data_IF_229755333224
#
_entry.id   IF_229755333224
#
_cell.length_a   1.000
_cell.length_b   1.000
_cell.length_c   1.000
_cell.angle_alpha   90.00
_cell.angle_beta   90.00
_cell.angle_gamma   90.00
#
_symmetry.space_group_name_H-M   'P 1'
#
loop_
_entity.id
_entity.type
_entity.pdbx_description
1 polymer ?
#
# COMPACT_ATOMS: atom_id res chain seq x y z
N UNK A 1 3.81 -54.74 -24.21
CA UNK A 1 2.98 -54.13 -23.37
C UNK A 1 3.13 -55.14 -22.20
N UNK A 2 3.33 -54.58 -21.11
CA UNK A 2 4.25 -54.74 -19.86
C UNK A 2 5.56 -54.24 -20.27
N UNK A 3 6.31 -54.03 -18.97
CA UNK A 3 6.52 -53.40 -17.46
C UNK A 3 6.01 -52.44 -16.85
N UNK A 4 5.59 -52.03 -15.55
CA UNK A 4 6.20 -51.70 -14.47
C UNK A 4 5.15 -51.66 -12.90
N UNK A 5 5.99 -52.58 -12.73
CA UNK A 5 5.79 -53.24 -11.09
C UNK A 5 7.43 -53.54 -10.56
N UNK A 6 7.83 -51.75 -9.73
CA UNK A 6 9.29 -52.16 -8.91
C UNK A 6 9.21 -50.81 -8.46
N UNK A 7 8.78 -50.34 -6.98
CA UNK A 7 8.78 -50.78 -5.90
C UNK A 7 8.76 -49.45 -4.90
N UNK A 8 7.76 -49.67 -3.96
CA UNK A 8 7.44 -49.60 -2.58
C UNK A 8 8.29 -49.13 -2.48
N UNK A 9 8.04 -47.18 -1.29
CA UNK A 9 7.58 -47.47 -0.11
C UNK A 9 7.43 -46.16 0.71
N UNK A 10 6.28 -46.57 1.86
CA UNK A 10 6.27 -45.02 2.69
C UNK A 10 6.01 -43.63 3.01
N UNK A 11 4.62 -43.11 2.79
CA UNK A 11 3.70 -42.88 3.48
C UNK A 11 4.05 -41.75 4.61
N UNK A 12 3.27 -40.80 4.83
CA UNK A 12 2.73 -40.08 6.15
C UNK A 12 3.67 -38.54 6.30
N UNK A 13 2.36 -38.06 6.36
CA UNK A 13 2.18 -36.59 7.19
C UNK A 13 3.64 -35.60 7.59
N UNK A 14 3.26 -34.40 7.12
CA UNK A 14 2.55 -33.14 8.18
C UNK A 14 4.00 -32.40 8.81
N UNK A 15 3.76 -30.55 9.05
CA UNK A 15 4.01 -30.02 10.18
C UNK A 15 5.56 -29.58 9.34
N UNK A 16 5.23 -28.42 8.55
CA UNK A 16 5.64 -26.70 9.73
C UNK A 16 7.22 -26.49 10.36
N UNK A 17 7.34 -25.42 10.20
CA UNK A 17 8.04 -24.34 11.48
C UNK A 17 9.38 -24.48 11.24
N UNK A 18 10.26 -23.42 10.56
CA UNK A 18 11.31 -22.91 11.24
C UNK A 18 12.57 -23.52 11.06
N UNK A 19 13.42 -22.64 10.68
CA UNK A 19 14.32 -21.81 11.56
C UNK A 19 15.92 -21.28 10.67
N UNK A 20 15.98 -19.70 10.98
CA UNK A 20 17.46 -19.52 11.45
C UNK A 20 18.44 -18.74 10.63
N UNK A 21 18.11 -17.54 10.29
CA UNK A 21 19.54 -16.45 9.91
C UNK A 21 20.65 -17.02 9.89
N UNK A 22 21.94 -16.86 9.58
CA UNK A 22 23.20 -16.65 10.10
C UNK A 22 23.07 -14.92 10.05
N UNK A 23 23.42 -14.50 11.10
CA UNK A 23 24.37 -13.85 11.43
C UNK A 23 25.65 -14.22 11.53
N UNK A 24 26.36 -13.10 10.51
CA UNK A 24 28.02 -13.18 10.74
C UNK A 24 28.86 -11.33 10.90
N UNK A 25 28.75 -11.63 12.25
CA UNK A 25 29.61 -10.53 12.78
C UNK A 25 30.75 -11.12 12.67
N UNK A 26 32.03 -11.10 11.51
CA UNK A 26 33.76 -10.73 12.54
C UNK A 26 34.28 -9.88 11.54
N UNK A 27 34.90 -9.23 11.86
CA UNK A 27 36.07 -8.42 11.91
C UNK A 27 37.23 -9.07 11.69
N UNK A 28 38.23 -9.24 10.66
CA UNK A 28 39.24 -9.80 10.08
C UNK A 28 40.41 -8.51 9.51
N UNK A 29 41.20 -8.02 10.29
CA UNK A 29 42.08 -6.67 9.60
C UNK A 29 43.53 -7.83 9.36
N UNK A 30 44.22 -6.89 8.38
CA UNK A 30 45.43 -6.71 7.90
C UNK A 30 46.04 -8.20 7.39
N UNK A 31 47.23 -7.43 6.09
CA UNK A 31 47.63 -6.75 5.70
C UNK A 31 48.14 -6.90 4.24
N UNK A 32 47.82 -5.99 3.03
CA UNK A 32 48.84 -6.77 1.88
C UNK A 32 48.71 -4.79 1.28
N UNK A 33 50.22 -4.61 1.38
CA UNK A 33 51.00 -3.57 0.50
C UNK A 33 50.87 -3.99 -0.87
N UNK A 34 50.53 -3.48 -1.79
CA UNK A 34 51.10 -3.88 -3.19
C UNK A 34 51.32 -2.56 -3.67
N UNK A 35 52.55 -1.99 -3.72
CA UNK A 35 52.92 -0.62 -4.83
C UNK A 35 52.36 -0.93 -5.97
N UNK A 36 51.45 -0.48 -7.01
CA UNK A 36 51.49 0.12 -8.39
C UNK A 36 51.84 1.10 -8.66
N UNK A 37 52.17 1.40 -9.80
CA UNK A 37 53.02 3.05 -10.35
C UNK A 37 52.61 3.98 -10.90
N UNK A 38 52.52 4.88 -11.03
CA UNK A 38 51.74 6.33 -11.45
C UNK A 38 51.66 5.74 -13.33
N UNK A 39 50.50 6.19 -13.84
CA UNK A 39 50.08 6.64 -15.00
C UNK A 39 49.11 7.58 -14.57
N UNK A 40 49.71 8.68 -15.14
CA UNK A 40 48.62 9.73 -15.38
C UNK A 40 48.22 9.95 -17.05
N UNK A 41 46.54 9.39 -16.48
CA UNK A 41 45.53 9.48 -17.81
C UNK A 41 44.74 10.67 -17.49
N UNK A 42 45.23 11.84 -18.46
CA UNK A 42 44.43 12.58 -19.05
C UNK A 42 42.56 12.72 -18.87
N UNK A 43 41.89 13.06 -17.98
CA UNK A 43 40.81 12.90 -18.50
C UNK A 43 40.24 13.68 -19.74
N UNK A 44 40.20 13.33 -20.83
CA UNK A 44 39.42 14.42 -21.61
C UNK A 44 37.89 14.29 -21.45
N UNK A 45 37.58 15.29 -20.93
CA UNK A 45 35.97 15.53 -20.79
C UNK A 45 35.22 15.72 -21.62
N UNK A 46 35.42 15.13 -22.60
CA UNK A 46 34.10 15.25 -23.56
C UNK A 46 32.47 15.90 -22.76
N UNK A 47 32.18 17.04 -22.95
CA UNK A 47 31.52 17.29 -22.90
C UNK A 47 30.52 17.04 -23.95
N UNK A 48 29.45 16.12 -23.39
CA UNK A 48 28.06 15.85 -23.75
C UNK A 48 27.10 17.29 -23.86
N UNK A 49 26.97 17.65 -24.97
CA UNK A 49 25.81 18.55 -24.86
C UNK A 49 24.40 17.84 -24.96
N UNK A 50 23.73 17.17 -23.61
CA UNK A 50 22.57 17.18 -23.84
C UNK A 50 21.37 18.31 -24.72
N UNK A 51 21.77 18.15 -24.92
CA UNK A 51 20.07 18.49 -25.93
C UNK A 51 18.67 18.25 -25.56
N UNK A 52 18.72 18.81 -24.59
CA UNK A 52 16.54 19.13 -23.99
C UNK A 52 15.97 19.66 -24.91
N UNK A 53 15.22 18.84 -25.14
CA UNK A 53 14.28 19.01 -26.41
C UNK A 53 12.85 18.83 -25.41
N UNK A 54 12.35 20.02 -24.99
CA UNK A 54 11.57 20.78 -24.15
C UNK A 54 10.47 21.03 -25.05
N UNK A 55 9.18 20.29 -24.44
CA UNK A 55 7.88 20.99 -25.39
C UNK A 55 6.81 21.13 -23.93
N UNK A 56 6.84 22.42 -24.04
CA UNK A 56 6.13 23.23 -22.94
C UNK A 56 4.24 23.13 -23.49
N UNK A 57 2.96 23.35 -22.75
CA UNK A 57 2.45 23.72 -23.44
C UNK A 57 2.05 25.06 -23.06
N UNK A 58 1.18 25.61 -23.73
CA UNK A 58 0.59 27.34 -23.69
C UNK A 58 0.67 27.45 -22.00
N UNK A 59 0.90 28.42 -21.03
CA UNK A 59 0.10 28.76 -19.62
C UNK A 59 -1.24 28.91 -20.04
N UNK A 60 -2.00 28.12 -19.18
CA UNK A 60 -3.08 27.92 -18.87
C UNK A 60 -3.66 29.18 -17.92
N UNK A 61 -4.95 29.60 -17.94
CA UNK A 61 -5.23 30.44 -17.17
C UNK A 61 -5.57 30.27 -15.92
N UNK A 62 -5.45 28.64 -15.60
CA UNK A 62 -5.68 28.09 -14.83
C UNK A 62 -4.67 27.29 -13.55
N UNK A 63 -3.26 28.21 -14.03
CA UNK A 63 -1.62 27.84 -13.76
C UNK A 63 -1.38 26.46 -13.81
N UNK A 64 -2.53 25.34 -13.94
CA UNK A 64 -2.17 24.15 -14.54
C UNK A 64 -1.50 24.36 -15.83
N UNK A 65 0.23 23.10 -15.40
CA UNK A 65 1.17 23.30 -16.93
C UNK A 65 1.00 21.85 -17.23
N UNK A 66 1.14 21.25 -17.99
CA UNK A 66 1.62 20.15 -19.13
C UNK A 66 3.05 20.65 -19.64
N UNK A 67 3.51 19.48 -20.08
CA UNK A 67 5.01 19.93 -20.09
C UNK A 67 5.16 18.05 -20.50
N UNK A 68 6.19 18.11 -21.80
CA UNK A 68 6.99 17.03 -21.51
C UNK A 68 8.64 17.42 -22.08
N UNK A 69 9.58 16.61 -21.59
CA UNK A 69 11.03 16.85 -22.25
C UNK A 69 11.23 15.30 -22.56
N UNK A 70 12.38 15.14 -23.12
CA UNK A 70 13.41 13.87 -23.15
C UNK A 70 14.55 14.29 -22.55
N UNK A 71 14.83 13.08 -21.49
CA UNK A 71 16.35 12.89 -21.04
C UNK A 71 17.24 11.62 -20.39
N UNK A 72 18.57 11.82 -20.67
CA UNK A 72 18.91 10.27 -20.23
C UNK A 72 19.18 10.43 -18.65
N UNK A 73 18.82 9.13 -18.56
CA UNK A 73 18.71 8.63 -17.05
C UNK A 73 19.03 7.55 -17.04
N UNK A 74 20.51 7.12 -16.27
CA UNK A 74 21.52 5.77 -16.43
C UNK A 74 21.89 5.24 -17.43
N UNK A 75 21.79 5.73 -18.74
CA UNK A 75 22.70 5.36 -19.87
C UNK A 75 20.92 5.35 -20.84
N UNK A 76 19.20 5.47 -19.94
CA UNK A 76 18.26 5.06 -20.80
C UNK A 76 17.98 6.67 -20.90
N UNK A 77 17.65 7.14 -22.42
CA UNK A 77 16.87 7.94 -23.09
C UNK A 77 15.50 7.43 -22.80
N UNK A 78 14.95 8.61 -21.25
CA UNK A 78 12.96 8.41 -21.17
C UNK A 78 12.81 9.57 -22.01
N UNK A 79 11.17 9.73 -22.35
CA UNK A 79 10.27 10.72 -22.90
C UNK A 79 9.30 10.71 -21.47
N UNK A 80 9.82 11.88 -20.52
CA UNK A 80 8.72 12.52 -19.71
C UNK A 80 7.97 13.19 -19.88
N UNK A 81 6.54 12.90 -18.92
CA UNK A 81 5.55 13.64 -19.38
C UNK A 81 5.06 14.48 -17.72
N UNK A 82 4.87 15.56 -17.69
CA UNK A 82 4.65 16.28 -16.17
C UNK A 82 3.65 17.11 -16.67
N UNK A 83 2.95 17.04 -15.35
CA UNK A 83 1.70 18.16 -14.67
C UNK A 83 2.25 18.64 -13.95
N UNK A 84 2.08 19.87 -13.80
CA UNK A 84 2.41 20.82 -12.82
C UNK A 84 0.93 21.43 -12.34
N UNK A 85 0.43 21.30 -10.68
CA UNK A 85 -0.84 21.99 -10.33
C UNK A 85 -0.28 22.77 -8.71
N UNK A 86 -1.03 23.54 -9.10
CA UNK A 86 -0.79 24.34 -7.86
C UNK A 86 -1.44 24.24 -7.16
N UNK A 87 -0.36 23.87 -5.66
CA UNK A 87 -0.44 23.43 -4.35
C UNK A 87 -1.72 23.91 -3.48
N UNK A 88 -1.52 25.18 -3.63
CA UNK A 88 -2.75 26.10 -2.84
C UNK A 88 -3.87 26.49 -3.61
N UNK A 89 -4.37 25.94 -5.00
CA UNK A 89 -5.64 26.14 -6.02
C UNK A 89 -6.79 25.87 -5.04
N UNK A 90 -7.59 26.71 -4.92
CA UNK A 90 -8.69 26.41 -4.79
C UNK A 90 -10.02 26.26 -6.11
N UNK A 91 -9.63 25.67 -6.94
CA UNK A 91 -10.16 25.62 -8.56
C UNK A 91 -9.57 23.79 -8.40
N UNK A 92 -8.88 23.61 -8.22
CA UNK A 92 -8.14 22.19 -8.50
C UNK A 92 -7.83 21.76 -7.16
N UNK A 93 -8.36 20.23 -6.99
CA UNK A 93 -7.34 19.45 -6.04
C UNK A 93 -6.96 17.72 -6.61
N UNK A 94 -6.09 17.44 -5.68
CA UNK A 94 -6.08 15.88 -6.46
C UNK A 94 -7.28 15.14 -5.52
N UNK A 95 -7.41 13.93 -6.39
CA UNK A 95 -8.33 13.04 -6.02
C UNK A 95 -7.73 11.47 -5.81
N UNK A 96 -7.68 10.68 -5.08
CA UNK A 96 -7.50 9.47 -5.22
C UNK A 96 -8.89 8.88 -5.53
N UNK A 97 -8.66 7.57 -6.52
CA UNK A 97 -9.99 7.39 -6.96
C UNK A 97 -10.14 5.86 -7.46
N UNK A 98 -10.79 4.85 -6.67
CA UNK A 98 -10.56 3.80 -6.88
C UNK A 98 -11.13 3.19 -8.62
N UNK A 99 -11.12 1.89 -9.16
CA UNK A 99 -11.64 1.82 -10.01
C UNK A 99 -12.85 1.69 -10.27
N UNK A 100 -13.60 0.93 -9.19
CA UNK A 100 -14.93 1.00 -9.15
C UNK A 100 -15.93 0.97 -7.97
N UNK A 101 -15.23 2.81 -7.41
CA UNK A 101 -15.76 2.74 -5.94
C UNK A 101 -15.84 1.49 -4.93
N UNK A 102 -15.42 0.69 -5.38
CA UNK A 102 -14.76 -0.69 -4.35
C UNK A 102 -13.42 -0.90 -4.60
N UNK A 103 -12.91 -1.75 -3.24
CA UNK A 103 -11.45 -1.78 -3.21
C UNK A 103 -11.14 -3.08 -4.25
N UNK A 104 -11.63 -3.55 -5.13
CA UNK A 104 -11.03 -4.88 -6.24
C UNK A 104 -11.55 -4.13 -7.84
N UNK A 105 -10.93 -4.41 -8.47
CA UNK A 105 -10.78 -4.06 -10.19
C UNK A 105 -10.25 -3.12 -10.93
N UNK A 106 -9.89 -3.24 -11.61
CA UNK A 106 -9.31 -2.58 -12.94
C UNK A 106 -9.98 -1.85 -13.78
N UNK A 107 -9.92 -0.44 -14.09
CA UNK A 107 -10.10 0.39 -15.06
C UNK A 107 -8.82 0.97 -15.99
N UNK A 108 -9.60 1.64 -17.18
CA UNK A 108 -8.26 2.34 -17.63
C UNK A 108 -8.39 3.78 -17.18
N UNK A 109 -7.46 4.01 -16.77
CA UNK A 109 -6.88 5.45 -16.39
C UNK A 109 -8.42 6.20 -17.23
N UNK A 110 -8.12 6.57 -18.92
CA UNK A 110 -8.98 7.48 -19.52
C UNK A 110 -10.48 7.31 -19.30
N UNK A 111 -11.46 6.41 -18.63
CA UNK A 111 -12.43 6.23 -18.18
C UNK A 111 -12.58 6.56 -16.95
N UNK A 112 -11.56 6.39 -16.01
CA UNK A 112 -11.72 7.33 -14.50
C UNK A 112 -12.04 8.46 -15.05
N UNK A 113 -10.71 9.27 -15.83
CA UNK A 113 -11.18 10.92 -15.78
C UNK A 113 -12.32 11.17 -16.68
N UNK A 114 -12.80 10.48 -17.67
CA UNK A 114 -14.17 10.72 -18.20
C UNK A 114 -15.02 10.55 -17.18
N UNK A 115 -15.16 9.57 -16.54
CA UNK A 115 -16.33 9.80 -15.51
C UNK A 115 -16.05 10.49 -14.35
N UNK A 116 -14.87 11.19 -14.10
CA UNK A 116 -14.93 11.98 -12.96
C UNK A 116 -15.05 13.23 -13.74
N UNK A 117 -14.66 13.70 -14.86
CA UNK A 117 -14.84 15.38 -15.39
C UNK A 117 -13.48 15.97 -14.90
N UNK A 118 -12.66 14.90 -14.84
CA UNK A 118 -10.98 15.46 -14.37
C UNK A 118 -10.42 16.20 -15.36
N UNK A 119 -9.74 17.24 -15.42
CA UNK A 119 -9.01 17.90 -16.35
C UNK A 119 -7.87 17.04 -16.80
N UNK A 120 -7.01 15.60 -16.09
CA UNK A 120 -6.05 14.92 -15.86
C UNK A 120 -6.23 13.97 -15.23
N UNK A 121 -4.99 13.00 -15.51
CA UNK A 121 -4.52 11.97 -14.17
C UNK A 121 -3.72 11.43 -14.31
N UNK A 122 -3.06 10.61 -13.41
CA UNK A 122 -1.89 9.07 -13.73
C UNK A 122 -2.64 8.21 -12.83
N UNK A 123 -1.83 7.54 -13.53
CA UNK A 123 -2.26 5.63 -12.62
C UNK A 123 -1.73 6.15 -11.32
N UNK A 124 -2.83 5.31 -10.27
CA UNK A 124 -2.05 5.36 -8.50
C UNK A 124 -0.69 4.70 -8.50
N UNK A 125 -0.70 4.23 -7.55
CA UNK A 125 -0.16 3.37 -6.78
C UNK A 125 0.26 1.50 -7.13
N UNK A 126 0.62 0.94 -6.22
CA UNK A 126 0.69 -0.69 -6.47
C UNK A 126 -0.79 -1.28 -6.44
N UNK A 127 -0.64 -2.27 -6.89
CA UNK A 127 -2.16 -2.95 -6.39
C UNK A 127 -1.68 -4.63 -6.23
N UNK A 128 -2.26 -5.19 -5.58
CA UNK A 128 -2.26 -6.73 -5.16
C UNK A 128 -2.81 -7.50 -6.33
N UNK A 129 -3.58 -8.35 -6.43
CA UNK A 129 -4.10 -9.51 -7.07
C UNK A 129 -5.46 -8.73 -7.07
N UNK A 130 -6.61 -9.16 -8.33
CA UNK A 130 -7.33 -8.18 -8.56
C UNK A 130 -7.78 -6.75 -8.15
N UNK A 131 -6.80 -6.46 -8.53
CA UNK A 131 -6.77 -4.71 -8.03
C UNK A 131 -6.76 -4.05 -6.99
N UNK A 132 -7.05 -5.51 -5.78
CA UNK A 132 -6.73 -4.36 -4.45
C UNK A 132 -5.70 -3.55 -4.15
N UNK A 133 -5.83 -2.16 -3.59
CA UNK A 133 -4.30 -1.58 -3.97
C UNK A 133 -3.75 -1.52 -2.76
N UNK A 134 -2.61 -1.44 -2.78
CA UNK A 134 -1.19 -1.60 -1.84
C UNK A 134 -1.17 -0.18 -0.91
N UNK A 135 -1.77 -0.21 -0.11
CA UNK A 135 -2.01 0.32 1.66
C UNK A 135 -3.01 1.12 1.89
N UNK A 136 -3.03 1.98 2.50
CA UNK A 136 -4.11 3.44 2.65
C UNK A 136 -4.48 3.43 1.52
N UNK A 137 -6.13 3.71 1.49
CA UNK A 137 -6.68 4.48 0.11
C UNK A 137 -8.14 4.81 1.18
N UNK A 138 -7.91 5.48 1.86
CA UNK A 138 -9.41 6.74 2.85
C UNK A 138 -10.14 7.90 2.14
N UNK A 139 -11.27 7.76 1.88
CA UNK A 139 -11.85 9.43 1.61
C UNK A 139 -13.05 9.47 2.04
N UNK A 140 -12.59 10.41 3.18
CA UNK A 140 -13.51 11.12 3.87
C UNK A 140 -14.04 9.71 5.27
N UNK A 141 -14.90 9.21 5.19
CA UNK A 141 -15.45 8.26 6.40
C UNK A 141 -14.92 6.81 5.62
N UNK A 142 -14.36 6.55 4.28
CA UNK A 142 -14.87 5.09 3.48
C UNK A 142 -13.31 5.01 3.51
N UNK A 143 -13.26 3.44 4.06
CA UNK A 143 -12.16 3.02 4.26
C UNK A 143 -11.99 1.85 2.87
N UNK A 144 -11.06 2.30 2.13
CA UNK A 144 -10.91 1.39 1.04
C UNK A 144 -10.23 0.17 1.71
N UNK A 145 -8.91 0.47 2.21
CA UNK A 145 -8.23 -0.39 2.46
C UNK A 145 -6.55 0.11 3.45
N UNK A 146 -6.43 -0.69 4.31
CA UNK A 146 -5.64 -0.50 5.81
C UNK A 146 -4.19 -0.38 5.07
N UNK A 147 -3.29 0.11 6.06
CA UNK A 147 -2.20 0.48 6.08
C UNK A 147 -0.80 -0.80 6.16
N UNK A 148 0.10 -0.40 5.25
CA UNK A 148 1.50 -1.81 4.87
C UNK A 148 2.22 -1.46 6.04
N UNK A 149 2.18 -0.13 7.24
CA UNK A 149 2.93 0.60 7.83
C UNK A 149 4.52 0.56 7.22
N UNK A 150 4.68 0.50 5.93
CA UNK A 150 5.98 1.01 5.48
C UNK A 150 6.11 2.07 4.37
N UNK A 151 5.16 2.25 4.05
CA UNK A 151 4.94 3.48 2.86
C UNK A 151 5.11 5.01 3.34
N UNK A 152 5.26 5.73 2.73
CA UNK A 152 4.67 7.17 3.31
C UNK A 152 3.18 7.45 2.40
N UNK A 153 2.13 8.00 2.90
CA UNK A 153 0.88 8.56 2.46
C UNK A 153 1.23 9.87 2.62
N UNK A 154 0.48 10.10 0.99
CA UNK A 154 -0.13 11.83 0.82
C UNK A 154 -1.22 11.68 1.68
N UNK A 155 -1.46 12.48 2.28
CA UNK A 155 -2.39 13.59 3.19
C UNK A 155 -3.14 14.65 2.43
N UNK A 156 -4.40 15.00 2.48
CA UNK A 156 -5.05 15.80 1.88
C UNK A 156 -5.96 15.89 2.95
N UNK A 157 -5.53 16.60 4.32
CA UNK A 157 -6.70 17.40 5.04
C UNK A 157 -6.72 18.46 5.25
N UNK A 158 -7.92 19.48 5.80
CA UNK A 158 -8.09 20.55 6.16
C UNK A 158 -7.22 21.45 5.08
N UNK A 159 -7.92 21.30 3.60
CA UNK A 159 -6.98 21.81 2.74
C UNK A 159 -5.32 21.93 2.26
N UNK A 160 -4.92 20.90 3.01
CA UNK A 160 -3.60 21.12 2.77
C UNK A 160 -3.00 20.02 2.23
N UNK A 161 -2.43 19.32 1.86
CA UNK A 161 -1.43 18.58 1.61
C UNK A 161 -0.07 18.23 1.97
N UNK A 162 0.21 17.06 2.60
CA UNK A 162 1.61 17.17 3.96
C UNK A 162 1.74 15.14 3.32
N UNK A 163 2.85 14.71 3.88
CA UNK A 163 3.14 13.31 4.01
C UNK A 163 2.94 13.16 5.69
N UNK A 164 2.37 11.76 5.80
CA UNK A 164 2.48 10.70 7.48
C UNK A 164 3.02 9.69 6.99
N UNK A 165 3.41 9.26 7.90
CA UNK A 165 4.40 7.49 7.75
C UNK A 165 2.84 6.38 8.05
N UNK A 166 2.85 5.45 7.43
CA UNK A 166 1.29 4.80 7.08
C UNK A 166 1.74 4.23 8.42
N UNK A 167 2.52 4.05 9.21
CA UNK A 167 2.55 2.96 10.67
C UNK A 167 1.86 4.47 11.61
N UNK A 168 2.11 5.26 11.04
CA UNK A 168 0.86 6.28 12.08
C UNK A 168 -0.64 6.20 12.18
N UNK A 169 -1.04 5.67 11.26
CA UNK A 169 -2.30 5.52 11.09
C UNK A 169 -2.56 4.34 12.22
N UNK A 170 -4.04 4.68 12.86
CA UNK A 170 -4.17 3.75 13.84
C UNK A 170 -5.86 3.57 13.82
N UNK A 171 -6.47 2.73 14.29
CA UNK A 171 -7.76 2.60 15.15
C UNK A 171 -8.24 1.80 15.89
N UNK A 172 -9.13 1.77 16.76
CA UNK A 172 -9.95 0.66 17.65
C UNK A 172 -11.52 1.08 17.71
N UNK A 173 -12.08 -0.14 17.92
CA UNK A 173 -13.33 -0.46 18.46
C UNK A 173 -13.25 0.06 20.11
N UNK A 174 -14.41 1.17 20.01
CA UNK A 174 -15.07 1.35 21.09
C UNK A 174 -16.41 0.31 21.90
N UNK A 175 -16.60 -0.23 23.08
CA UNK A 175 -18.16 -0.83 23.33
C UNK A 175 -18.08 -0.34 25.17
N UNK A 176 -18.90 0.35 25.38
CA UNK A 176 -19.39 0.71 27.04
C UNK A 176 -17.99 1.40 27.33
N UNK A 177 -17.26 1.82 26.35
CA UNK A 177 -15.83 2.38 26.97
C UNK A 177 -14.31 1.05 26.88
N UNK A 178 -14.19 0.36 26.94
CA UNK A 178 -13.69 -0.97 26.81
C UNK A 178 -13.32 -0.87 25.19
N UNK A 179 -11.92 -1.09 25.02
CA UNK A 179 -11.06 -0.79 23.54
C UNK A 179 -10.67 -1.97 22.92
N UNK A 180 -10.49 -2.35 22.15
CA UNK A 180 -9.99 -3.37 20.95
C UNK A 180 -9.55 -2.86 20.02
N UNK A 181 -8.23 -3.09 19.64
CA UNK A 181 -7.19 -2.76 18.71
C UNK A 181 -7.65 -2.99 17.06
N UNK A 182 -7.88 -2.25 16.24
CA UNK A 182 -7.95 -2.86 14.91
C UNK A 182 -6.89 -2.89 14.13
N UNK A 183 -6.32 -4.15 13.23
CA UNK A 183 -5.70 -4.80 12.94
C UNK A 183 -5.56 -4.06 11.23
N UNK A 184 -6.59 -4.41 10.71
CA UNK A 184 -7.01 -4.01 9.40
C UNK A 184 -8.52 -3.18 8.78
N UNK A 185 -8.71 -2.82 7.92
CA UNK A 185 -9.41 -3.05 7.09
C UNK A 185 -9.59 -3.23 5.33
N UNK A 186 -10.90 -4.07 5.46
CA UNK A 186 -10.78 -4.81 3.84
C UNK A 186 -9.15 -5.00 3.55
N UNK A 187 -8.60 -5.59 4.33
CA UNK A 187 -7.72 -6.63 4.12
C UNK A 187 -7.71 -8.16 4.32
N UNK A 188 -7.22 -8.84 3.76
CA UNK A 188 -6.72 -10.36 3.93
C UNK A 188 -6.58 -10.65 5.51
N UNK A 189 -7.07 -11.59 6.10
CA UNK A 189 -6.24 -12.23 7.57
C UNK A 189 -4.79 -12.02 6.65
N UNK A 190 -3.86 -11.00 7.68
CA UNK A 190 -2.86 -11.39 7.88
C UNK A 190 -2.21 -12.90 8.86
N UNK A 191 -1.79 -13.64 8.90
CA UNK A 191 -1.97 -14.24 10.67
C UNK A 191 -1.82 -14.09 12.16
N UNK A 192 -2.26 -14.54 12.96
CA UNK A 192 -2.67 -14.56 14.44
C UNK A 192 -3.38 -13.43 14.76
N UNK A 193 -4.44 -13.67 15.17
CA UNK A 193 -5.65 -12.46 16.21
C UNK A 193 -5.90 -11.04 15.81
N UNK A 194 -5.82 -11.39 14.29
CA UNK A 194 -5.98 -9.39 13.89
C UNK A 194 -7.36 -9.59 13.28
N UNK A 195 -7.36 -8.34 14.43
CA UNK A 195 -8.86 -7.67 14.96
C UNK A 195 -9.47 -6.97 12.82
N UNK A 196 -9.57 -7.28 11.91
CA UNK A 196 -10.09 -7.09 10.79
C UNK A 196 -11.52 -6.53 10.49
N UNK A 197 -12.22 -5.45 10.02
CA UNK A 197 -13.41 -4.89 9.97
C UNK A 197 -13.27 -5.10 8.50
N UNK A 198 -14.26 -5.44 7.96
CA UNK A 198 -14.67 -5.36 6.16
C UNK A 198 -15.98 -4.79 5.85
N UNK A 199 -15.96 -3.73 5.31
CA UNK A 199 -17.40 -3.01 4.75
C UNK A 199 -17.62 -3.16 3.77
N UNK A 200 -18.84 -2.81 3.03
CA UNK A 200 -19.55 -3.08 1.89
C UNK A 200 -18.77 -2.36 0.76
N UNK A 201 -17.52 -1.77 0.65
CA UNK A 201 -16.57 -1.81 -0.44
C UNK A 201 -15.50 -3.00 -0.89
N UNK A 202 -15.73 -3.72 -0.25
CA UNK A 202 -14.99 -4.78 -0.45
C UNK A 202 -15.47 -6.03 -1.02
N UNK A 203 -16.71 -6.06 -1.30
CA UNK A 203 -17.61 -6.80 -1.40
C UNK A 203 -19.00 -6.94 -0.63
N UNK A 204 -19.45 -8.50 -1.44
CA UNK A 204 -20.18 -9.25 -1.04
C UNK A 204 -20.47 -9.56 0.57
N UNK A 205 -19.13 -10.71 0.61
CA UNK A 205 -18.76 -11.45 1.67
C UNK A 205 -17.30 -10.78 1.87
N UNK A 206 -17.17 -11.10 3.36
CA UNK A 206 -15.58 -11.07 3.91
C UNK A 206 -14.74 -11.89 2.74
N UNK A 207 -14.62 -12.72 2.23
CA UNK A 207 -14.03 -14.14 1.29
C UNK A 207 -13.60 -14.88 2.59
N UNK A 208 -13.30 -15.05 3.63
CA UNK A 208 -13.01 -15.99 4.26
C UNK A 208 -13.24 -17.35 4.07
N UNK A 209 -12.28 -18.36 3.28
CA UNK A 209 -12.13 -19.29 3.28
C UNK A 209 -11.65 -20.56 4.79
N UNK A 210 -11.88 -19.58 5.98
CA UNK A 210 -11.52 -20.65 7.57
C UNK A 210 -12.25 -20.28 8.18
N UNK A 211 -11.85 -20.81 9.60
CA UNK A 211 -12.87 -20.43 10.80
C UNK A 211 -12.28 -19.58 11.56
N UNK A 212 -13.15 -18.87 11.82
CA UNK A 212 -12.94 -17.44 12.39
C UNK A 212 -13.94 -16.58 13.41
N UNK A 213 -13.66 -16.20 14.38
CA UNK A 213 -14.75 -15.59 15.28
C UNK A 213 -15.18 -13.88 14.50
N UNK A 214 -16.81 -14.00 14.47
CA UNK A 214 -17.75 -12.80 13.33
C UNK A 214 -18.23 -12.16 14.17
N UNK A 215 -18.26 -10.67 14.12
CA UNK A 215 -19.77 -10.38 14.47
C UNK A 215 -19.74 -9.04 13.70
N UNK A 216 -21.10 -9.55 13.24
CA UNK A 216 -22.03 -8.87 12.53
C UNK A 216 -22.68 -7.33 12.84
N UNK A 217 -22.45 -6.33 12.28
CA UNK A 217 -22.59 -4.90 12.75
C UNK A 217 -23.47 -4.68 12.13
N UNK A 218 -24.82 -4.09 12.39
CA UNK A 218 -25.67 -3.04 11.23
C UNK A 218 -26.07 -2.06 12.56
N UNK A 219 -25.58 -1.08 11.65
CA UNK A 219 -26.16 0.80 12.11
C UNK A 219 -25.64 0.99 13.54
N UNK A 220 -24.03 0.84 13.46
CA UNK A 220 -23.51 0.71 14.84
C UNK A 220 -23.90 -0.33 16.11
N UNK A 221 -24.81 -1.30 15.71
CA UNK A 221 -25.70 -2.03 16.71
C UNK A 221 -24.82 -3.28 16.57
N UNK A 222 -24.37 -4.14 17.51
CA UNK A 222 -23.99 -5.99 17.54
C UNK A 222 -25.42 -6.72 16.82
N UNK A 223 -25.51 -7.34 16.17
CA UNK A 223 -26.78 -7.86 15.75
C UNK A 223 -26.09 -9.33 16.40
N UNK A 224 -25.18 -9.89 15.98
CA UNK A 224 -24.50 -11.61 16.18
C UNK A 224 -22.85 -11.59 16.44
N UNK A 225 -22.70 -12.40 17.28
CA UNK A 225 -21.41 -12.61 17.81
C UNK A 225 -21.19 -14.10 17.42
N UNK A 226 -20.04 -14.70 16.64
CA UNK A 226 -20.33 -16.44 16.71
C UNK A 226 -19.22 -16.52 15.93
N UNK A 227 -18.93 -17.60 16.29
CA UNK A 227 -17.68 -18.45 15.17
C UNK A 227 -18.48 -19.46 14.01
N UNK A 228 -17.71 -18.41 12.78
CA UNK A 228 -18.08 -18.92 11.34
C UNK A 228 -17.15 -19.72 11.08
N UNK A 229 -17.42 -20.68 10.52
CA UNK A 229 -15.94 -21.52 9.12
C UNK A 229 -16.75 -21.21 7.44
N UNK A 230 -15.86 -20.70 7.04
CA UNK A 230 -16.45 -19.70 5.25
C UNK A 230 -16.96 -18.80 5.85
N UNK A 231 -16.99 -18.18 4.04
CA UNK A 231 -17.36 -16.96 3.65
C UNK A 231 -18.87 -16.32 4.76
N UNK A 232 -18.80 -14.99 4.73
CA UNK A 232 -19.80 -14.55 5.68
C UNK A 232 -20.65 -13.11 5.03
N UNK A 233 -22.01 -12.67 4.52
CA UNK A 233 -22.03 -11.86 4.00
C UNK A 233 -21.84 -10.49 4.83
N UNK A 234 -21.21 -9.60 4.21
CA UNK A 234 -21.29 -7.97 4.47
C UNK A 234 -22.80 -7.12 4.80
N UNK A 235 -23.04 -7.08 5.50
CA UNK A 235 -24.52 -6.11 5.56
C UNK A 235 -24.56 -4.60 5.02
N UNK A 236 -25.29 -4.30 4.30
CA UNK A 236 -25.72 -3.00 3.53
C UNK A 236 -25.16 -1.94 3.65
N UNK A 237 -25.90 -1.99 5.31
CA UNK A 237 -25.98 -0.51 6.18
C UNK A 237 -25.09 -0.88 7.18
N UNK A 238 -23.84 -1.74 7.08
CA UNK A 238 -23.29 -2.25 8.47
C UNK A 238 -21.70 -2.80 8.05
N UNK A 239 -20.81 -3.56 8.85
CA UNK A 239 -20.09 -4.45 8.52
C UNK A 239 -19.51 -5.43 9.23
N UNK A 240 -18.75 -6.19 9.27
CA UNK A 240 -18.06 -7.37 9.94
C UNK A 240 -16.65 -6.94 10.83
N UNK A 241 -16.55 -7.22 11.93
CA UNK A 241 -15.44 -7.36 12.87
C UNK A 241 -15.03 -8.91 12.97
N UNK A 242 -13.86 -9.09 12.30
CA UNK A 242 -13.71 -10.39 12.14
C UNK A 242 -12.00 -10.48 13.42
N UNK A 243 -11.81 -11.85 13.56
CA UNK A 243 -10.93 -12.34 14.31
C UNK A 243 -10.25 -13.74 13.92
N UNK A 244 -9.20 -13.52 13.25
CA UNK A 244 -8.36 -14.61 12.43
C UNK A 244 -8.02 -15.75 14.40
N UNK A 245 -7.77 -16.97 13.61
CA UNK A 245 -7.56 -18.04 14.47
C UNK A 245 -5.70 -17.60 15.11
N UNK A 246 -5.14 -17.77 15.80
CA UNK A 246 -5.62 -18.56 17.74
C UNK A 246 -6.77 -17.31 17.99
N UNK A 247 -7.72 -17.71 18.43
CA UNK A 247 -8.42 -16.44 19.14
C UNK A 247 -8.87 -16.77 20.69
N UNK A 248 -9.43 -15.82 21.66
CA UNK A 248 -9.75 -15.89 23.17
C UNK A 248 -11.31 -16.01 22.84
N UNK A 249 -12.44 -17.38 22.82
CA UNK A 249 -13.46 -16.90 22.88
C UNK A 249 -14.29 -16.56 23.87
N UNK A 250 -13.87 -16.57 24.97
CA UNK A 250 -14.42 -15.97 26.03
C UNK A 250 -13.89 -14.98 26.62
N UNK A 251 -13.15 -14.26 25.95
CA UNK A 251 -13.04 -12.96 26.00
C UNK A 251 -13.60 -12.02 24.93
N UNK A 252 -13.64 -12.66 23.88
CA UNK A 252 -14.61 -11.71 22.55
C UNK A 252 -15.48 -11.94 22.65
N UNK A 253 -16.38 -12.96 23.08
CA UNK A 253 -18.30 -13.01 23.87
C UNK A 253 -18.17 -12.35 24.89
N UNK A 254 -17.52 -12.03 25.84
CA UNK A 254 -17.29 -10.86 26.96
C UNK A 254 -17.01 -9.67 26.43
N UNK A 255 -16.68 -8.92 25.16
CA UNK A 255 -16.21 -7.89 24.87
C UNK A 255 -17.39 -7.37 23.66
N UNK A 256 -17.55 -8.83 22.81
CA UNK A 256 -18.80 -8.29 22.14
C UNK A 256 -20.40 -8.55 22.30
N UNK A 257 -20.79 -8.36 23.18
CA UNK A 257 -22.42 -8.76 23.72
C UNK A 257 -23.07 -7.91 22.38
N UNK A 258 -24.15 -8.87 22.06
CA UNK A 258 -25.42 -8.67 21.30
C UNK A 258 -26.09 -6.67 21.77
N UNK A 259 -26.50 -6.50 21.09
CA UNK A 259 -27.79 -5.04 20.88
C UNK A 259 -26.67 -4.03 21.60
N UNK A 260 -25.02 -4.31 21.67
CA UNK A 260 -24.51 -2.85 22.14
C UNK A 260 -23.71 -2.52 21.12
N UNK A 261 -23.88 -0.64 21.33
CA UNK A 261 -23.38 0.15 20.18
C UNK A 261 -21.63 -0.24 20.54
N UNK A 262 -21.29 0.24 18.71
CA UNK A 262 -20.27 0.16 18.12
C UNK A 262 -19.78 1.35 18.65
N UNK A 263 -18.39 1.49 18.32
CA UNK A 263 -18.22 2.77 17.47
C UNK A 263 -16.70 2.77 17.39
N UNK A 264 -16.37 2.63 15.87
CA UNK A 264 -14.90 3.35 15.27
C UNK A 264 -14.38 4.15 15.45
N UNK A 265 -13.07 4.29 15.92
CA UNK A 265 -12.03 5.41 16.16
C UNK A 265 -11.06 5.09 15.32
N UNK A 266 -10.83 6.11 14.20
CA UNK A 266 -9.69 5.59 13.55
C UNK A 266 -9.11 7.31 13.74
N UNK A 267 -6.96 7.52 13.60
CA UNK A 267 -6.30 8.65 13.49
C UNK A 267 -5.35 8.21 12.31
N UNK A 268 -5.33 9.16 11.66
CA UNK A 268 -6.15 10.88 11.69
C UNK A 268 -7.31 10.59 11.31
N UNK A 269 -8.06 11.46 11.80
CA UNK A 269 -9.57 11.37 11.49
C UNK A 269 -10.05 12.66 10.13
N UNK A 270 -10.63 11.84 9.45
CA UNK A 270 -10.49 12.10 8.23
C UNK A 270 -12.54 12.90 8.36
N UNK A 271 -12.12 14.00 7.63
CA UNK A 271 -13.82 14.57 7.26
C UNK A 271 -14.22 14.34 6.06
N UNK A 272 -15.53 14.65 5.55
CA UNK A 272 -15.79 15.33 4.11
C UNK A 272 -15.12 15.40 3.35
N UNK A 273 -14.32 15.29 2.54
CA UNK A 273 -13.32 15.49 1.35
C UNK A 273 -11.67 16.10 1.45
N UNK A 274 -11.67 15.33 2.95
CA UNK A 274 -9.96 14.85 3.28
C UNK A 274 -9.68 13.30 2.61
N UNK A 275 -8.44 13.29 2.64
CA UNK A 275 -7.95 11.96 1.91
C UNK A 275 -6.84 11.57 2.25
N UNK A 276 -7.04 10.19 2.18
CA UNK A 276 -5.52 9.52 2.62
C UNK A 276 -4.80 8.57 1.34
N UNK A 277 -3.79 8.79 0.55
CA UNK A 277 -2.99 7.08 -0.51
C UNK A 277 -1.51 7.17 0.02
N UNK A 278 -1.38 5.65 0.08
CA UNK A 278 0.02 4.96 0.05
C UNK A 278 0.37 4.88 -1.15
N UNK A 279 1.38 4.94 -1.49
CA UNK A 279 1.98 4.45 -2.76
C UNK A 279 2.99 3.32 -2.63
N UNK A 280 4.36 4.16 -2.27
CA UNK A 280 5.63 3.28 -2.30
C UNK A 280 6.41 3.96 -1.87
N UNK A 281 7.89 3.96 -1.74
CA UNK A 281 9.01 4.53 -1.37
C UNK A 281 8.98 6.11 -1.76
N UNK A 282 9.61 6.72 -0.44
CA UNK A 282 9.89 8.24 -0.61
C UNK A 282 11.09 8.45 -1.42
N UNK A 283 11.51 8.70 -2.60
CA UNK A 283 12.62 8.78 -3.58
C UNK A 283 13.33 9.88 -3.60
N UNK A 284 12.57 11.43 -3.06
CA UNK A 284 13.53 12.68 -2.65
C UNK A 284 12.72 13.29 -1.17
N UNK A 285 13.38 13.51 -0.49
CA UNK A 285 13.56 14.78 0.51
C UNK A 285 14.02 15.49 0.73
N UNK A 286 13.36 16.95 0.94
CA UNK A 286 14.15 18.36 0.99
C UNK A 286 15.19 18.24 0.29
N UNK A 287 14.88 17.84 -1.32
CA UNK A 287 15.88 18.14 -2.41
C UNK A 287 17.40 16.95 -2.26
N UNK A 288 16.55 16.26 -1.29
CA UNK A 288 18.19 15.25 -1.03
C UNK A 288 17.20 13.56 -1.93
N UNK A 289 18.14 12.83 -2.42
CA UNK A 289 17.57 11.55 -3.14
C UNK A 289 17.73 10.43 -1.40
N UNK A 290 16.69 9.87 -1.02
CA UNK A 290 16.40 9.37 -0.05
C UNK A 290 15.77 7.88 -0.60
N UNK A 291 15.65 7.32 -1.94
CA UNK A 291 14.99 6.48 -2.69
C UNK A 291 15.99 4.72 -1.81
N UNK A 292 15.20 4.12 -1.28
CA UNK A 292 16.00 3.41 -1.06
C UNK A 292 16.46 1.81 -2.10
N UNK A 293 17.45 1.19 -1.43
CA UNK A 293 18.02 0.50 -2.73
C UNK A 293 16.91 -0.56 -3.08
N UNK A 294 15.96 -0.69 -2.24
CA UNK A 294 15.03 -2.15 -2.62
C UNK A 294 13.71 -1.71 -2.16
N UNK A 295 12.93 -1.97 -2.94
CA UNK A 295 11.48 -1.98 -2.08
C UNK A 295 10.66 -3.03 -2.00
N UNK A 296 9.53 -3.10 -1.68
CA UNK A 296 8.77 -4.42 -1.81
C UNK A 296 7.67 -4.50 -2.81
N UNK A 297 7.83 -3.10 -3.14
CA UNK A 297 7.21 -3.32 -4.84
C UNK A 297 7.48 -3.51 -5.65
N UNK A 298 9.33 -3.63 -5.60
CA UNK A 298 9.99 -3.22 -6.73
C UNK A 298 11.44 -3.42 -6.53
N UNK A 299 11.94 -4.73 -7.54
CA UNK A 299 13.64 -4.77 -7.31
C UNK A 299 14.27 -4.04 -8.09
N UNK A 300 15.72 -3.65 -8.34
CA UNK A 300 16.45 -2.87 -7.68
C UNK A 300 15.83 -1.19 -7.23
N UNK A 301 15.79 -0.22 -6.89
CA UNK A 301 15.25 1.23 -6.87
C UNK A 301 16.43 2.54 -7.65
N UNK A 302 17.90 1.54 -6.60
CA UNK A 302 18.92 2.43 -6.97
C UNK A 302 19.61 2.30 -8.35
N UNK A 303 19.33 4.08 -9.12
CA UNK A 303 20.03 4.05 -10.00
C UNK A 303 21.54 3.75 -9.99
N UNK A 304 21.69 2.56 -10.39
CA UNK A 304 23.16 2.24 -9.94
C UNK A 304 23.97 3.33 -11.47
N UNK A 305 24.68 4.35 -10.98
CA UNK A 305 25.96 4.55 -11.33
C UNK A 305 26.72 3.65 -12.10
N UNK A 306 26.49 3.02 -13.59
CA UNK A 306 27.50 2.30 -14.20
C UNK A 306 28.65 2.78 -14.28
N UNK A 307 29.51 2.15 -13.21
CA UNK A 307 30.89 2.23 -13.79
C UNK A 307 31.33 1.04 -14.66
N UNK A 308 31.32 1.60 -16.03
CA UNK A 308 31.68 0.25 -16.95
C UNK A 308 32.82 -0.25 -16.17
N UNK A 309 33.23 -1.06 -16.10
CA UNK A 309 34.13 -1.62 -16.20
C UNK A 309 34.67 -2.17 -17.55
#
# INVERSE_FOLDING_TARGET
MKPWKLLLVLLGLLFLFTRCSPQRNEQETLPFETKVEGTTTEAVTESIKESEEETRSEESDTGILFYSFTKNFGGRTSKVFVLEIPKDSKEYMLLPVPAYNEVFGYRLLSEIIEKHHAEGGVNGGFSYAYGRHGGVLIQGTEFFNWKTDQYPVLVYKDGQYFFMESKDFSGHIEIKGQRMKIHGVNKPHEYVSNVIIYNPLYGKTDRLDQEYFCVTVVEDVIQKAEIVSGEKEIPNNGYLITVGKPFDQDLLTSFFVPFEKVTLHFDPVLKEGDWAYECGDRLVEDGKNVAPMFSGWVEPLKATTLERR
#
